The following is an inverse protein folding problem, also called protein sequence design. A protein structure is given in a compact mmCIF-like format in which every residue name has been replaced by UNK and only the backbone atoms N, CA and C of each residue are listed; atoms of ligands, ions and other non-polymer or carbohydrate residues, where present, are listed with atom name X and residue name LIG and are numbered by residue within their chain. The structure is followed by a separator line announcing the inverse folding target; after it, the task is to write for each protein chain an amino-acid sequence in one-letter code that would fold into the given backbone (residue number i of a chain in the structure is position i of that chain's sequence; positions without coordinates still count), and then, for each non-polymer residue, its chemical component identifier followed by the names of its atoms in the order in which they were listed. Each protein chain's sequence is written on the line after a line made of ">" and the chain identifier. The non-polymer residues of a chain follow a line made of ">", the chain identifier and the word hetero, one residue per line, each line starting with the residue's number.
data_IF_883127221756
#
_entry.id   IF_883127221756
#
_cell.length_a   1.000
_cell.length_b   1.000
_cell.length_c   1.000
_cell.angle_alpha   90.00
_cell.angle_beta   90.00
_cell.angle_gamma   90.00
#
_symmetry.space_group_name_H-M   'P 1'
#
loop_
_entity.id
_entity.type
_entity.pdbx_description
1 polymer ?
#
# COMPACT_ATOMS: atom_id res chain seq x y z
N UNK A 1 -1.90 38.76 -24.65
CA UNK A 1 -0.93 38.38 -25.43
C UNK A 1 -0.54 36.63 -24.87
N UNK A 2 -0.77 35.54 -25.77
CA UNK A 2 -0.55 34.40 -25.14
C UNK A 2 0.87 33.84 -25.48
N UNK A 3 1.45 33.90 -24.81
CA UNK A 3 2.95 33.16 -24.48
C UNK A 3 2.88 31.92 -25.16
N UNK A 4 3.60 31.87 -26.11
CA UNK A 4 3.89 30.29 -27.13
C UNK A 4 4.64 29.29 -25.88
N UNK A 5 3.93 28.35 -26.67
CA UNK A 5 4.61 27.34 -25.77
C UNK A 5 5.94 26.83 -25.53
N UNK A 6 6.58 27.31 -26.78
CA UNK A 6 8.48 27.37 -26.85
C UNK A 6 8.83 28.35 -26.06
N UNK A 7 8.46 29.50 -25.51
CA UNK A 7 7.99 30.61 -24.89
C UNK A 7 8.61 29.66 -23.41
N UNK A 8 7.43 29.49 -22.62
CA UNK A 8 7.09 28.78 -21.89
C UNK A 8 8.24 27.42 -21.22
N UNK A 9 8.64 26.71 -22.65
CA UNK A 9 9.74 25.77 -22.42
C UNK A 9 10.62 26.28 -21.89
N UNK A 10 11.32 27.10 -23.04
CA UNK A 10 12.61 27.91 -22.70
C UNK A 10 12.74 28.54 -21.48
N UNK A 11 11.39 28.94 -20.72
CA UNK A 11 11.72 29.34 -19.36
C UNK A 11 11.46 28.07 -18.06
N UNK A 12 10.95 27.38 -18.62
CA UNK A 12 10.99 25.84 -17.81
C UNK A 12 12.17 25.63 -17.91
N UNK A 13 12.95 25.16 -18.97
CA UNK A 13 14.43 24.53 -19.28
C UNK A 13 15.31 25.47 -18.68
N UNK A 14 15.49 26.96 -18.44
CA UNK A 14 16.55 27.82 -17.65
C UNK A 14 16.73 27.98 -16.48
N UNK A 15 15.33 27.08 -15.68
CA UNK A 15 15.23 26.74 -14.28
C UNK A 15 16.35 26.09 -13.68
N UNK A 16 17.21 25.20 -14.65
CA UNK A 16 17.76 24.16 -14.48
C UNK A 16 17.23 22.98 -13.02
N UNK A 17 16.03 22.75 -13.65
CA UNK A 17 15.48 21.53 -12.58
C UNK A 17 15.96 20.61 -12.63
N UNK A 18 16.06 19.52 -11.83
CA UNK A 18 16.72 18.25 -11.50
C UNK A 18 15.45 17.56 -10.76
N UNK A 19 14.17 17.07 -11.14
CA UNK A 19 13.31 16.72 -11.07
C UNK A 19 13.38 15.31 -11.46
N UNK A 20 13.47 14.06 -10.59
CA UNK A 20 13.33 13.08 -10.67
C UNK A 20 11.64 12.33 -11.03
N UNK A 21 11.50 12.41 -11.97
CA UNK A 21 10.30 11.49 -12.37
C UNK A 21 10.20 10.12 -12.49
N UNK A 22 11.01 8.90 -12.10
CA UNK A 22 11.30 7.89 -12.64
C UNK A 22 10.46 7.21 -11.70
N UNK A 23 10.21 7.71 -10.73
CA UNK A 23 9.27 6.81 -8.88
C UNK A 23 8.46 7.98 -8.18
N UNK A 24 7.34 8.01 -8.06
CA UNK A 24 6.43 8.64 -7.28
C UNK A 24 6.93 8.16 -5.56
N UNK A 25 7.93 8.89 -5.56
CA UNK A 25 8.43 8.93 -3.67
C UNK A 25 8.16 10.04 -2.88
N UNK A 26 7.45 10.09 -1.83
CA UNK A 26 7.07 11.24 -0.75
C UNK A 26 8.29 12.19 -1.20
N UNK A 27 8.57 13.34 -0.48
CA UNK A 27 9.92 14.33 -0.39
C UNK A 27 10.19 14.07 0.87
N UNK A 28 11.29 14.48 1.68
CA UNK A 28 11.88 15.03 3.13
C UNK A 28 10.46 15.10 4.17
N UNK A 29 10.28 16.52 3.53
CA UNK A 29 9.17 16.68 4.58
C UNK A 29 8.01 16.47 4.65
N UNK A 30 7.35 15.80 3.62
CA UNK A 30 6.57 14.48 4.01
C UNK A 30 6.94 13.15 4.84
N UNK A 31 8.10 12.92 4.53
CA UNK A 31 8.58 11.71 5.81
C UNK A 31 8.87 12.05 6.84
N UNK A 32 9.69 13.55 7.24
CA UNK A 32 9.71 13.84 8.37
C UNK A 32 8.30 14.18 9.59
N UNK A 33 7.01 14.02 8.92
CA UNK A 33 5.78 14.18 9.30
C UNK A 33 5.73 13.03 10.12
N UNK A 34 6.44 12.00 9.92
CA UNK A 34 5.96 10.41 10.44
C UNK A 34 7.50 10.15 11.30
N UNK A 35 8.06 11.08 11.80
CA UNK A 35 9.74 10.80 12.34
C UNK A 35 9.02 10.63 14.12
N UNK A 36 7.90 11.04 14.13
CA UNK A 36 7.68 10.91 16.02
C UNK A 36 7.09 9.33 15.93
N UNK A 37 6.67 8.91 15.12
CA UNK A 37 6.12 7.46 15.04
C UNK A 37 7.38 6.32 15.91
N UNK A 38 9.02 6.56 15.19
CA UNK A 38 9.90 5.95 15.68
C UNK A 38 10.22 6.30 16.95
N UNK A 39 9.87 7.14 17.97
CA UNK A 39 10.01 7.04 18.89
C UNK A 39 8.72 6.89 20.08
N UNK A 40 7.87 6.37 19.48
CA UNK A 40 6.45 6.23 20.43
C UNK A 40 6.70 5.43 21.05
N UNK A 41 7.55 3.91 20.75
CA UNK A 41 7.18 2.94 21.32
C UNK A 41 6.24 1.90 20.92
N UNK A 42 6.10 0.63 21.12
CA UNK A 42 5.21 -0.36 20.53
C UNK A 42 4.77 -1.25 21.67
N UNK A 43 3.31 -0.98 22.18
CA UNK A 43 2.83 -1.43 23.65
C UNK A 43 3.40 -2.90 23.39
N UNK A 44 3.45 -3.77 24.36
CA UNK A 44 3.60 -5.40 24.70
C UNK A 44 2.56 -5.92 24.09
N UNK A 45 1.30 -5.56 24.54
CA UNK A 45 -0.10 -6.21 24.40
C UNK A 45 -0.68 -5.09 23.46
N UNK A 46 -1.55 -5.85 22.65
CA UNK A 46 -2.75 -5.30 21.84
C UNK A 46 -3.51 -4.93 23.24
N UNK A 47 -5.14 -3.92 22.69
CA UNK A 47 -5.86 -4.26 23.08
C UNK A 47 -6.94 -5.11 23.72
N UNK A 48 -6.76 -6.19 22.76
CA UNK A 48 -7.29 -7.99 23.24
C UNK A 48 -6.40 -8.79 24.52
N UNK A 49 -5.38 -7.82 24.65
CA UNK A 49 -4.46 -8.97 25.60
C UNK A 49 -3.36 -9.63 25.21
N UNK A 50 -3.52 -9.50 23.47
CA UNK A 50 -2.55 -10.04 22.61
C UNK A 50 -0.90 -9.81 22.86
N UNK A 51 0.33 -10.67 23.26
CA UNK A 51 1.40 -10.35 23.15
C UNK A 51 1.78 -9.90 21.66
N UNK A 52 2.48 -8.85 21.85
CA UNK A 52 2.35 -8.59 19.98
C UNK A 52 4.24 -8.54 19.99
N UNK A 53 4.65 -9.13 20.70
CA UNK A 53 6.12 -9.42 20.17
C UNK A 53 6.08 -11.19 20.05
N UNK A 54 5.15 -11.78 20.03
CA UNK A 54 5.00 -13.26 19.67
C UNK A 54 4.52 -14.03 18.38
N UNK A 55 4.27 -14.84 18.32
CA UNK A 55 3.46 -15.06 17.23
C UNK A 55 2.22 -14.57 16.56
N UNK A 56 1.77 -13.87 15.85
CA UNK A 56 0.28 -12.80 15.69
C UNK A 56 -0.75 -13.54 15.26
N UNK A 57 -2.05 -13.07 15.36
CA UNK A 57 -3.29 -13.36 14.95
C UNK A 57 -3.01 -13.76 13.42
N UNK A 58 -3.58 -14.42 12.50
CA UNK A 58 -3.11 -14.88 11.59
C UNK A 58 -4.21 -13.65 10.33
N UNK A 59 -4.94 -13.00 11.08
CA UNK A 59 -5.52 -11.91 10.14
C UNK A 59 -5.23 -10.16 10.80
N UNK A 60 -4.21 -10.57 11.85
CA UNK A 60 -3.78 -9.05 11.95
C UNK A 60 -4.13 -8.96 13.82
N UNK A 61 -3.66 -8.22 14.45
CA UNK A 61 -4.28 -7.81 15.75
C UNK A 61 -5.22 -7.00 14.80
N UNK A 62 -6.83 -6.85 16.06
CA UNK A 62 -8.19 -5.69 15.95
C UNK A 62 -7.56 -4.43 15.80
N UNK A 63 -6.68 -3.70 16.12
CA UNK A 63 -6.55 -2.48 16.22
C UNK A 63 -5.61 -1.88 14.48
N UNK A 64 -5.12 -2.79 14.11
CA UNK A 64 -4.67 -2.79 12.70
C UNK A 64 -5.51 -3.09 11.72
N UNK A 65 -6.41 -3.92 11.91
CA UNK A 65 -7.93 -4.27 11.03
C UNK A 65 -8.55 -3.17 10.96
N UNK A 66 -8.75 -2.60 12.51
CA UNK A 66 -9.80 -1.68 12.46
C UNK A 66 -9.42 -0.65 11.94
N UNK A 67 -7.52 0.14 11.62
CA UNK A 67 -7.61 1.20 10.98
C UNK A 67 -7.41 0.89 9.19
N UNK A 68 -7.04 -0.46 9.27
CA UNK A 68 -7.26 -1.04 7.74
C UNK A 68 -8.62 -0.94 7.07
N UNK A 69 -9.05 -1.32 8.00
CA UNK A 69 -11.29 -1.35 7.17
C UNK A 69 -11.55 0.48 7.10
N UNK A 70 -10.97 1.35 7.69
CA UNK A 70 -11.17 2.62 7.83
C UNK A 70 -10.72 3.47 6.59
N UNK A 71 -9.51 3.02 6.10
CA UNK A 71 -8.52 3.41 5.19
C UNK A 71 -9.07 2.64 4.16
N UNK A 72 -9.13 1.57 4.10
CA UNK A 72 -9.99 1.17 2.75
C UNK A 72 -11.50 1.36 2.81
N UNK A 73 -11.86 1.72 3.20
CA UNK A 73 -13.71 1.77 4.04
C UNK A 73 -14.62 0.43 3.33
N UNK A 74 -13.73 -0.34 4.16
CA UNK A 74 -13.93 -2.07 4.00
C UNK A 74 -14.45 -2.71 5.70
N UNK A 75 -15.63 -3.41 5.67
CA UNK A 75 -15.86 -4.31 6.74
C UNK A 75 -14.58 -4.78 7.54
N UNK A 76 -14.51 -4.96 8.83
CA UNK A 76 -13.23 -4.97 9.23
C UNK A 76 -13.29 -6.67 9.59
N UNK A 77 -14.69 -7.26 8.75
CA UNK A 77 -14.79 -8.79 9.10
C UNK A 77 -13.62 -9.00 7.67
N UNK A 78 -13.66 -8.38 6.55
CA UNK A 78 -13.25 -8.41 5.53
C UNK A 78 -11.89 -7.63 5.19
N UNK A 79 -11.55 -7.24 6.32
CA UNK A 79 -10.05 -6.82 6.37
C UNK A 79 -8.95 -8.09 7.19
N UNK A 80 -8.09 -7.86 6.54
CA UNK A 80 -6.94 -8.59 7.08
C UNK A 80 -5.53 -7.76 7.07
N UNK A 81 -4.65 -7.93 7.80
CA UNK A 81 -3.24 -7.00 7.67
C UNK A 81 -2.27 -8.02 7.58
N UNK A 82 -1.57 -8.05 6.17
CA UNK A 82 -0.39 -8.80 5.99
C UNK A 82 0.95 -8.12 6.04
N UNK A 83 1.83 -8.65 4.44
CA UNK A 83 3.05 -8.16 4.83
C UNK A 83 3.57 -7.09 4.83
N UNK A 84 5.00 -5.86 4.64
CA UNK A 84 4.62 -4.40 4.22
C UNK A 84 5.14 -4.22 2.83
N UNK A 85 4.63 -5.59 1.89
CA UNK A 85 5.39 -5.52 0.58
C UNK A 85 4.01 -5.57 0.01
N UNK A 86 3.13 -4.76 -0.60
CA UNK A 86 1.38 -4.75 -1.16
C UNK A 86 1.59 -5.55 -2.25
N UNK A 87 3.31 -5.63 -3.52
CA UNK A 87 3.32 -6.44 -4.14
C UNK A 87 3.43 -7.61 -3.66
N UNK A 88 3.91 -8.11 -2.64
CA UNK A 88 3.54 -9.65 -2.23
C UNK A 88 2.63 -9.96 -2.16
N UNK A 89 1.67 -9.10 -1.39
CA UNK A 89 0.18 -9.44 -0.95
C UNK A 89 -0.62 -9.71 -2.36
N UNK A 90 -0.21 -8.76 -3.18
CA UNK A 90 -0.89 -9.00 -4.62
C UNK A 90 -0.78 -10.08 -5.18
N UNK A 91 0.87 -10.55 -5.28
CA UNK A 91 1.06 -11.80 -5.66
C UNK A 91 0.62 -12.58 -5.11
N UNK A 92 0.39 -12.93 -3.93
CA UNK A 92 0.10 -14.25 -3.70
C UNK A 92 -1.50 -14.36 -3.42
N UNK A 93 -2.38 -13.46 -3.51
CA UNK A 93 -3.46 -13.31 -3.78
C UNK A 93 -3.97 -13.71 -5.01
N UNK A 94 -3.46 -12.95 -6.02
CA UNK A 94 -3.38 -13.82 -7.37
C UNK A 94 -2.63 -15.21 -7.23
N UNK A 95 -1.47 -15.95 -7.03
CA UNK A 95 -1.46 -16.80 -7.04
C UNK A 95 -2.64 -18.20 -6.25
N UNK A 96 -3.29 -17.48 -5.44
CA UNK A 96 -4.19 -18.40 -4.89
C UNK A 96 -5.23 -18.62 -5.39
N UNK A 97 -5.85 -17.47 -6.30
CA UNK A 97 -7.00 -17.20 -6.84
C UNK A 97 -6.47 -18.45 -8.60
N UNK A 98 -5.24 -18.69 -8.38
CA UNK A 98 -4.67 -18.59 -9.73
C UNK A 98 -4.27 -20.77 -9.49
N UNK A 99 -4.44 -21.26 -8.54
CA UNK A 99 -4.25 -22.17 -7.87
C UNK A 99 -5.45 -22.96 -7.24
N UNK A 100 -6.31 -22.18 -6.94
CA UNK A 100 -7.55 -22.74 -5.96
C UNK A 100 -9.01 -21.86 -6.17
N UNK A 101 -8.79 -20.94 -6.41
CA UNK A 101 -9.83 -19.82 -6.75
C UNK A 101 -10.94 -19.83 -5.68
N UNK A 102 -11.97 -19.16 -5.44
CA UNK A 102 -13.09 -19.02 -4.88
C UNK A 102 -13.64 -20.10 -4.96
N UNK A 103 -14.56 -20.73 -6.29
CA UNK A 103 -15.02 -21.48 -6.68
C UNK A 103 -14.44 -22.38 -7.58
N UNK A 104 -14.24 -22.16 -8.49
CA UNK A 104 -13.06 -22.61 -9.48
C UNK A 104 -11.83 -22.12 -9.46
N UNK A 105 -10.22 -23.26 -9.47
CA UNK A 105 -9.04 -22.56 -10.03
C UNK A 105 -9.10 -21.53 -11.37
N UNK A 106 -8.12 -20.50 -10.85
CA UNK A 106 -8.47 -20.00 -12.34
C UNK A 106 -7.95 -20.27 -13.66
N UNK A 107 -6.26 -21.30 -13.50
CA UNK A 107 -5.93 -22.46 -13.67
C UNK A 107 -6.86 -23.47 -14.69
N UNK A 108 -7.99 -23.66 -14.60
CA UNK A 108 -8.89 -24.42 -15.27
C UNK A 108 -9.98 -23.44 -16.12
N UNK A 109 -9.48 -22.34 -16.24
CA UNK A 109 -10.74 -21.62 -16.80
C UNK A 109 -10.46 -20.78 -17.79
N UNK A 110 -11.16 -20.67 -19.39
CA UNK A 110 -10.06 -20.67 -20.70
C UNK A 110 -10.20 -19.91 -21.24
N UNK A 111 -10.66 -18.16 -20.56
CA UNK A 111 -11.34 -16.99 -21.21
C UNK A 111 -10.99 -16.12 -19.83
N UNK A 112 -9.80 -16.14 -18.89
CA UNK A 112 -9.49 -15.56 -18.12
C UNK A 112 -8.64 -13.73 -18.78
N UNK A 113 -9.48 -12.67 -17.69
CA UNK A 113 -9.26 -11.53 -18.41
C UNK A 113 -8.54 -10.55 -17.76
N UNK A 114 -7.95 -10.04 -16.97
CA UNK A 114 -7.47 -8.48 -16.56
C UNK A 114 -8.18 -7.46 -16.88
N UNK A 115 -8.34 -6.50 -16.38
CA UNK A 115 -8.20 -5.40 -16.50
C UNK A 115 -7.73 -4.46 -15.77
N UNK A 116 -6.59 -3.98 -16.61
CA UNK A 116 -5.85 -2.93 -15.91
C UNK A 116 -6.49 -1.32 -15.98
#
# INVERSE_FOLDING_TARGET
>A
MDESLESKFAALKAKGLKIDLTRGKPGSDQLDLSNDLLSMGVPSQSQSGVDVRNYGDPLGITEARELGAELLSAPIENTLVGEQSSLLLIYQLILANYLFGLDVAWKSQSNLKFIC
#
